data_IF_544240960877
#
_entry.id   IF_544240960877
#
_cell.length_a   1.000
_cell.length_b   1.000
_cell.length_c   1.000
_cell.angle_alpha   90.00
_cell.angle_beta   90.00
_cell.angle_gamma   90.00
#
_symmetry.space_group_name_H-M   'P 1'
#
loop_
_entity.id
_entity.type
_entity.pdbx_description
1 polymer ?
#
# COMPACT_ATOMS: atom_id res chain seq x y z
N UNK A 1 -50.25 -0.30 -41.49
CA UNK A 1 -51.33 0.40 -42.16
C UNK A 1 -52.19 0.85 -41.07
N UNK A 2 -52.19 2.01 -41.72
CA UNK A 2 -52.44 3.48 -40.88
C UNK A 2 -53.76 3.62 -39.75
N UNK A 3 -53.99 4.52 -38.66
CA UNK A 3 -55.19 5.17 -38.33
C UNK A 3 -55.03 5.91 -37.10
N UNK A 4 -54.26 7.01 -37.00
CA UNK A 4 -55.01 8.74 -36.64
C UNK A 4 -55.96 8.54 -36.16
N UNK A 5 -57.06 9.29 -35.22
CA UNK A 5 -56.86 10.42 -34.85
C UNK A 5 -57.64 11.06 -33.46
N UNK A 6 -56.83 11.76 -32.66
CA UNK A 6 -57.99 13.18 -32.75
C UNK A 6 -56.51 13.86 -31.44
N UNK A 7 -56.11 15.23 -31.79
CA UNK A 7 -56.33 16.60 -31.62
C UNK A 7 -56.72 17.04 -30.68
N UNK A 8 -56.64 18.23 -30.26
CA UNK A 8 -56.07 19.71 -30.69
C UNK A 8 -55.09 20.56 -29.81
N UNK A 9 -54.56 21.50 -30.33
CA UNK A 9 -54.07 22.89 -29.90
C UNK A 9 -53.55 23.34 -28.55
N UNK A 10 -52.92 24.65 -27.88
CA UNK A 10 -52.09 24.98 -28.96
C UNK A 10 -52.06 26.48 -27.66
N UNK A 11 -50.46 26.78 -27.56
CA UNK A 11 -50.12 28.20 -27.22
C UNK A 11 -48.81 28.16 -27.93
N UNK A 12 -47.96 29.12 -28.33
CA UNK A 12 -46.84 29.02 -28.49
C UNK A 12 -46.18 30.27 -28.12
N UNK A 13 -44.86 30.42 -28.15
CA UNK A 13 -43.76 31.44 -28.16
C UNK A 13 -42.45 31.21 -27.55
N UNK A 14 -41.27 31.18 -27.99
CA UNK A 14 -40.54 31.46 -27.50
C UNK A 14 -38.65 30.89 -27.67
N UNK A 15 -38.46 30.74 -29.11
CA UNK A 15 -36.72 30.78 -29.52
C UNK A 15 -35.77 31.23 -28.65
N UNK A 16 -34.90 30.43 -28.67
CA UNK A 16 -33.25 30.52 -28.31
C UNK A 16 -33.30 30.96 -26.67
N UNK A 17 -32.67 29.69 -26.11
CA UNK A 17 -31.32 29.28 -25.11
C UNK A 17 -30.50 28.10 -25.00
N UNK A 18 -29.18 28.72 -25.42
CA UNK A 18 -27.82 28.39 -25.22
C UNK A 18 -27.40 26.42 -24.67
N UNK A 19 -27.23 26.22 -25.65
CA UNK A 19 -26.54 24.83 -25.39
C UNK A 19 -25.39 25.25 -24.12
N UNK A 20 -25.38 25.47 -22.53
CA UNK A 20 -24.45 26.06 -21.80
C UNK A 20 -23.06 25.16 -22.02
N UNK A 21 -22.42 25.80 -22.17
CA UNK A 21 -20.62 25.42 -22.53
C UNK A 21 -20.08 25.11 -21.02
N UNK A 22 -20.19 23.77 -20.52
CA UNK A 22 -19.52 23.36 -19.45
C UNK A 22 -18.29 23.33 -18.96
N UNK A 23 -17.33 23.69 -20.25
CA UNK A 23 -16.06 24.60 -20.73
C UNK A 23 -15.56 25.18 -19.44
N UNK A 24 -16.21 26.54 -18.81
CA UNK A 24 -16.13 27.44 -18.50
C UNK A 24 -15.89 27.72 -16.94
N UNK A 25 -16.40 26.72 -16.12
CA UNK A 25 -16.02 25.90 -14.76
C UNK A 25 -14.57 25.49 -14.49
N UNK A 26 -14.28 24.95 -15.23
CA UNK A 26 -12.64 24.06 -15.17
C UNK A 26 -11.96 25.22 -15.44
N UNK A 27 -11.88 26.04 -16.35
CA UNK A 27 -10.98 27.31 -16.49
C UNK A 27 -11.14 28.27 -15.74
N UNK A 28 -11.87 28.49 -14.97
CA UNK A 28 -12.23 29.92 -13.99
C UNK A 28 -11.14 28.85 -12.46
N UNK A 29 -11.47 27.51 -12.47
CA UNK A 29 -10.56 27.04 -11.20
C UNK A 29 -8.98 27.24 -11.29
N UNK A 30 -8.69 26.94 -12.55
CA UNK A 30 -7.43 27.29 -12.94
C UNK A 30 -6.70 28.61 -12.65
N UNK A 31 -7.32 29.66 -12.53
CA UNK A 31 -6.57 30.87 -12.68
C UNK A 31 -6.96 31.64 -11.07
N UNK A 32 -7.51 30.44 -10.21
CA UNK A 32 -7.49 31.43 -8.81
C UNK A 32 -6.04 30.79 -8.14
N UNK A 33 -5.49 29.66 -8.50
CA UNK A 33 -4.60 28.53 -7.95
C UNK A 33 -3.39 29.50 -7.79
N UNK A 34 -2.66 29.47 -6.17
CA UNK A 34 -1.27 30.75 -6.19
C UNK A 34 -0.59 29.74 -6.41
N UNK A 35 0.45 30.35 -7.51
CA UNK A 35 1.59 29.32 -7.49
C UNK A 35 3.02 29.67 -6.62
N UNK A 36 2.84 28.52 -5.79
CA UNK A 36 3.99 29.05 -4.62
C UNK A 36 5.56 28.97 -4.88
N UNK A 37 6.07 30.00 -4.75
CA UNK A 37 7.97 30.08 -4.90
C UNK A 37 8.17 29.09 -3.89
N UNK A 38 9.01 28.44 -4.46
CA UNK A 38 10.07 27.59 -2.91
C UNK A 38 11.44 27.39 -3.50
N UNK A 39 13.03 28.31 -2.85
CA UNK A 39 14.16 28.60 -3.45
C UNK A 39 14.02 28.93 -5.42
N UNK A 40 13.40 29.93 -5.37
CA UNK A 40 13.11 30.57 -6.35
C UNK A 40 12.54 29.61 -7.56
N UNK A 41 12.25 28.30 -7.48
CA UNK A 41 11.66 27.68 -8.28
C UNK A 41 9.88 27.64 -8.10
N UNK A 42 8.84 28.12 -9.19
CA UNK A 42 7.60 28.15 -8.95
C UNK A 42 7.22 26.62 -9.20
N UNK A 43 5.97 25.97 -8.16
CA UNK A 43 5.35 25.21 -7.99
C UNK A 43 3.50 25.51 -8.53
N UNK A 44 3.22 24.91 -9.36
CA UNK A 44 1.49 24.82 -9.50
C UNK A 44 1.23 23.88 -8.75
N UNK A 45 -0.07 24.11 -7.84
CA UNK A 45 -0.54 23.39 -6.91
C UNK A 45 -1.21 22.29 -7.46
N UNK A 46 -0.97 21.00 -6.43
CA UNK A 46 -1.51 19.51 -6.66
C UNK A 46 -2.89 19.68 -6.63
N UNK A 47 -3.10 19.26 -7.92
CA UNK A 47 -5.03 19.59 -8.26
C UNK A 47 -5.86 20.53 -7.53
N UNK A 48 -6.46 21.06 -6.63
CA UNK A 48 -6.98 21.98 -6.18
C UNK A 48 -6.19 22.50 -5.25
N UNK A 49 -5.55 22.56 -5.05
CA UNK A 49 -4.51 22.55 -3.79
C UNK A 49 -5.05 22.94 -1.94
N UNK A 50 -6.19 22.01 -2.22
CA UNK A 50 -6.61 22.38 -0.69
C UNK A 50 -6.79 20.96 -0.21
N UNK A 51 -6.64 20.43 1.16
CA UNK A 51 -6.26 19.25 1.66
C UNK A 51 -6.85 18.94 3.16
N UNK A 52 -7.45 18.41 3.41
CA UNK A 52 -8.28 18.19 4.65
C UNK A 52 -6.79 17.36 5.90
N UNK A 53 -5.92 16.54 5.00
CA UNK A 53 -4.79 15.60 5.62
C UNK A 53 -3.58 15.87 4.30
N UNK A 54 -2.21 16.35 5.57
CA UNK A 54 -1.21 15.94 4.27
C UNK A 54 -0.20 14.90 5.14
N UNK A 55 -0.06 13.82 4.91
CA UNK A 55 0.89 12.87 4.99
C UNK A 55 2.00 12.86 4.34
N UNK A 56 3.32 12.69 5.15
CA UNK A 56 4.71 12.46 4.88
C UNK A 56 5.42 11.49 4.72
N UNK A 57 5.80 10.59 4.07
CA UNK A 57 6.22 9.07 3.86
C UNK A 57 5.34 8.34 3.48
N UNK A 58 5.78 6.95 3.29
CA UNK A 58 4.86 6.28 2.54
C UNK A 58 5.05 4.72 3.02
N UNK A 59 5.76 4.83 3.68
CA UNK A 59 6.06 3.45 5.09
C UNK A 59 4.45 2.83 5.43
N UNK A 60 4.62 1.77 5.57
CA UNK A 60 3.19 1.27 6.32
C UNK A 60 2.20 2.16 7.34
N UNK A 61 3.03 2.68 8.01
CA UNK A 61 2.30 3.19 9.20
C UNK A 61 1.14 4.72 8.35
N UNK A 62 2.23 5.20 7.84
CA UNK A 62 1.75 6.44 6.93
C UNK A 62 0.53 5.83 5.62
N UNK A 63 0.71 5.21 5.25
CA UNK A 63 -0.06 4.40 3.96
C UNK A 63 -1.56 3.73 4.90
N UNK A 64 -1.47 3.17 5.98
CA UNK A 64 -2.67 2.80 6.88
C UNK A 64 -3.39 4.07 7.17
N UNK A 65 -2.33 5.17 7.53
CA UNK A 65 -3.59 6.52 8.22
C UNK A 65 -4.16 7.15 6.81
N UNK A 66 -3.49 7.38 6.07
CA UNK A 66 -3.64 7.96 4.67
C UNK A 66 -4.60 6.78 3.88
N UNK A 67 -5.08 5.67 4.35
CA UNK A 67 -6.20 5.09 3.58
C UNK A 67 -7.43 5.03 4.68
N UNK A 68 -7.04 5.75 6.06
CA UNK A 68 -8.10 5.38 6.78
C UNK A 68 -9.12 6.61 6.45
N UNK A 69 -7.78 8.00 6.16
CA UNK A 69 -8.76 9.16 5.89
C UNK A 69 -9.00 9.14 4.87
N UNK A 70 -8.95 8.65 3.94
CA UNK A 70 -9.68 8.22 2.41
C UNK A 70 -10.78 8.15 2.71
N UNK A 71 -10.97 7.01 3.29
CA UNK A 71 -11.71 5.99 3.53
C UNK A 71 -13.41 6.80 4.22
N UNK A 72 -12.83 7.52 5.20
CA UNK A 72 -13.02 8.60 6.01
C UNK A 72 -13.85 9.69 5.03
N UNK A 73 -13.26 9.74 3.70
CA UNK A 73 -14.13 10.89 2.73
C UNK A 73 -13.17 12.10 2.98
N UNK A 74 -11.98 12.01 3.88
CA UNK A 74 -11.07 13.27 3.70
C UNK A 74 -10.21 12.88 2.27
N UNK A 75 -9.76 14.59 2.02
CA UNK A 75 -9.01 14.80 0.91
C UNK A 75 -7.51 14.42 1.87
N UNK A 76 -6.92 13.68 1.26
CA UNK A 76 -5.44 13.15 1.57
C UNK A 76 -4.12 13.85 0.40
N UNK A 77 -3.37 14.69 1.13
CA UNK A 77 -2.17 14.99 0.37
C UNK A 77 -1.23 13.82 0.55
N UNK A 78 -0.92 12.53 -0.68
CA UNK A 78 0.41 11.80 0.38
C UNK A 78 1.37 11.86 -0.48
N UNK A 79 2.28 11.93 0.31
CA UNK A 79 3.74 12.26 -0.40
C UNK A 79 4.95 11.80 0.35
N UNK A 80 5.84 11.32 -0.69
CA UNK A 80 7.08 10.74 0.01
C UNK A 80 8.31 11.90 -0.37
N UNK A 81 9.56 11.81 0.36
CA UNK A 81 10.86 12.61 -0.53
C UNK A 81 11.25 11.59 -1.37
N UNK A 82 11.44 10.02 -0.76
CA UNK A 82 12.25 9.18 -1.74
C UNK A 82 11.56 8.93 -2.94
N UNK A 83 12.42 8.58 -3.64
CA UNK A 83 11.70 7.91 -5.59
C UNK A 83 11.46 6.65 -5.45
N UNK A 84 10.49 5.63 -4.36
CA UNK A 84 9.99 4.73 -4.17
C UNK A 84 9.40 4.78 -2.75
N UNK A 85 8.64 3.71 -2.62
CA UNK A 85 7.22 3.17 -1.78
C UNK A 85 7.71 2.53 -0.32
N UNK A 86 7.45 2.78 0.55
CA UNK A 86 7.58 2.00 1.67
C UNK A 86 9.04 2.52 2.76
N UNK A 87 9.22 3.66 2.39
CA UNK A 87 10.24 4.49 3.20
C UNK A 87 11.32 3.61 3.75
N UNK A 88 11.69 3.20 4.79
CA UNK A 88 12.58 2.81 5.78
C UNK A 88 12.43 0.97 5.28
N UNK A 89 11.06 0.61 5.77
CA UNK A 89 10.73 -0.64 5.46
C UNK A 89 10.37 -1.38 3.94
N UNK A 90 10.92 -0.51 3.16
CA UNK A 90 10.85 -0.76 1.62
C UNK A 90 11.77 -1.98 1.15
N UNK A 91 11.02 -2.49 0.51
CA UNK A 91 11.29 -3.97 -0.45
C UNK A 91 12.52 -3.04 -1.90
N UNK A 92 13.97 -3.38 -2.34
CA UNK A 92 14.57 -3.11 -2.80
C UNK A 92 15.28 -4.09 -3.84
N UNK A 93 15.39 -3.75 -5.39
CA UNK A 93 16.37 -4.71 -6.00
C UNK A 93 17.28 -4.83 -5.68
N UNK A 94 17.97 -6.07 -6.49
CA UNK A 94 19.62 -6.37 -6.38
C UNK A 94 20.19 -5.01 -6.22
N UNK A 95 20.25 -4.56 -7.47
CA UNK A 95 20.95 -3.47 -7.69
C UNK A 95 21.28 -2.23 -6.69
N UNK A 96 19.44 -1.93 -6.14
CA UNK A 96 20.04 -0.87 -5.50
C UNK A 96 20.69 -1.59 -3.90
N UNK A 97 20.35 -2.79 -3.63
CA UNK A 97 20.40 -3.21 -2.30
C UNK A 97 22.68 -3.01 -2.16
N UNK A 98 23.14 -3.45 -3.18
CA UNK A 98 24.74 -3.12 -3.74
C UNK A 98 25.05 -2.13 -3.74
N UNK A 99 24.32 -0.83 -4.18
CA UNK A 99 24.89 0.73 -4.14
C UNK A 99 24.45 1.04 -2.85
N UNK A 100 23.38 0.42 -1.88
CA UNK A 100 23.35 0.81 -0.38
C UNK A 100 24.27 0.73 0.18
N UNK A 101 25.02 -0.70 0.19
CA UNK A 101 25.25 -1.43 1.43
C UNK A 101 27.50 -1.98 0.90
N UNK A 102 27.40 -1.62 -0.92
CA UNK A 102 28.74 -2.15 -0.66
C UNK A 102 29.81 -0.97 -0.51
N UNK A 103 30.97 -0.79 -0.26
CA UNK A 103 31.43 0.93 -0.09
C UNK A 103 32.08 0.58 -1.10
N UNK A 104 32.73 -0.48 -2.23
CA UNK A 104 33.32 -0.26 -3.74
C UNK A 104 32.24 -0.37 -4.95
N UNK A 105 32.03 0.33 -5.67
CA UNK A 105 30.91 0.20 -7.11
C UNK A 105 31.33 -0.90 -7.91
N UNK A 106 31.52 -2.24 -6.90
CA UNK A 106 31.62 -3.48 -7.86
C UNK A 106 29.91 -3.33 -8.82
N UNK A 107 30.52 -3.62 -9.71
CA UNK A 107 29.26 -4.35 -10.75
C UNK A 107 28.53 -5.08 -10.33
N UNK A 108 27.17 -5.91 -10.42
CA UNK A 108 26.86 -6.75 -10.28
C UNK A 108 26.84 -8.24 -10.71
N UNK A 109 27.61 -9.11 -9.48
CA UNK A 109 27.64 -10.20 -10.35
C UNK A 109 26.45 -11.44 -11.20
N UNK A 110 26.47 -10.33 -12.75
CA UNK A 110 25.10 -10.76 -13.02
C UNK A 110 25.23 -12.55 -13.75
N UNK A 111 26.27 -12.80 -13.55
CA UNK A 111 26.41 -14.44 -13.84
C UNK A 111 26.35 -15.37 -12.58
N UNK A 112 26.47 -14.74 -11.37
CA UNK A 112 25.79 -15.46 -10.14
C UNK A 112 24.69 -15.13 -9.23
N UNK A 113 24.06 -13.88 -9.75
CA UNK A 113 22.51 -13.50 -9.55
C UNK A 113 21.90 -13.73 -10.18
N UNK A 114 21.84 -13.63 -11.52
CA UNK A 114 21.09 -13.48 -12.93
C UNK A 114 20.36 -11.59 -12.79
N UNK A 115 19.50 -11.54 -12.94
CA UNK A 115 18.55 -10.57 -13.63
C UNK A 115 17.99 -9.33 -11.69
N UNK A 116 18.50 -8.29 -11.54
CA UNK A 116 18.03 -7.30 -10.75
C UNK A 116 16.55 -7.58 -9.92
N UNK A 117 15.75 -7.37 -11.48
CA UNK A 117 14.07 -7.12 -11.30
C UNK A 117 13.56 -8.46 -10.31
N UNK A 118 14.02 -9.49 -10.67
CA UNK A 118 13.90 -11.09 -10.08
C UNK A 118 13.96 -10.83 -7.90
N UNK A 119 14.44 -9.79 -8.12
CA UNK A 119 14.73 -9.52 -6.12
C UNK A 119 14.37 -8.60 -5.86
N UNK A 120 13.20 -8.84 -4.64
CA UNK A 120 12.60 -7.46 -3.67
C UNK A 120 12.83 -8.18 -2.08
N UNK A 121 14.19 -7.64 -2.17
CA UNK A 121 14.81 -7.58 -0.64
C UNK A 121 14.03 -6.73 0.24
N UNK A 122 13.49 -6.72 0.99
CA UNK A 122 13.35 -6.28 2.45
C UNK A 122 14.54 -5.61 3.48
N UNK A 123 14.46 -4.16 3.06
CA UNK A 123 15.50 -3.60 3.66
C UNK A 123 14.88 -3.85 6.08
N UNK A 124 13.84 -4.62 5.68
CA UNK A 124 13.65 -4.78 7.28
C UNK A 124 12.67 -5.82 7.12
N UNK A 125 13.55 -7.55 7.78
CA UNK A 125 12.50 -7.89 7.65
C UNK A 125 11.31 -8.70 8.91
N UNK A 126 10.17 -8.52 8.26
CA UNK A 126 9.24 -8.59 9.02
C UNK A 126 8.04 -10.03 8.71
N UNK A 127 7.57 -10.34 9.52
CA UNK A 127 6.53 -11.13 9.27
C UNK A 127 4.59 -10.50 9.89
N UNK A 128 3.98 -10.99 9.03
CA UNK A 128 2.40 -11.13 9.17
C UNK A 128 1.69 -12.03 10.34
N UNK A 129 1.56 -11.61 11.47
CA UNK A 129 0.17 -12.68 12.01
C UNK A 129 -0.65 -12.88 11.40
N UNK A 130 -1.14 -14.28 11.12
CA UNK A 130 -2.21 -14.33 10.45
C UNK A 130 -3.73 -14.27 11.05
N UNK A 131 -3.87 -13.98 12.46
CA UNK A 131 -4.66 -12.89 13.52
C UNK A 131 -4.33 -12.08 14.19
N UNK A 132 -3.48 -11.38 13.52
CA UNK A 132 -2.79 -9.99 13.91
C UNK A 132 -3.52 -8.54 14.11
N UNK A 133 -3.92 -7.43 14.36
CA UNK A 133 -4.70 -6.57 13.93
C UNK A 133 -4.43 -5.72 12.66
N UNK A 134 -3.08 -6.08 12.21
CA UNK A 134 -2.53 -5.74 10.81
C UNK A 134 -3.63 -6.11 9.67
N UNK A 135 -3.57 -7.45 9.82
CA UNK A 135 -4.52 -8.54 8.56
C UNK A 135 -6.08 -8.15 9.18
N UNK A 136 -6.69 -8.18 10.23
CA UNK A 136 -7.99 -7.40 9.99
C UNK A 136 -8.29 -5.95 9.90
N UNK A 137 -6.97 -5.15 10.40
CA UNK A 137 -7.02 -4.01 9.38
C UNK A 137 -7.18 -3.68 7.93
N UNK A 138 -6.40 -4.56 7.19
CA UNK A 138 -6.46 -5.05 5.72
C UNK A 138 -7.79 -5.39 5.17
N UNK A 139 -8.44 -6.11 6.31
CA UNK A 139 -9.51 -7.09 5.58
C UNK A 139 -10.38 -5.39 5.42
N UNK A 140 -10.79 -4.87 6.42
CA UNK A 140 -11.75 -3.85 7.23
C UNK A 140 -11.40 -2.63 6.05
N UNK A 141 -10.21 -2.22 5.92
CA UNK A 141 -10.62 -1.55 4.46
C UNK A 141 -10.25 -1.72 3.36
N UNK A 142 -10.53 -2.69 2.90
CA UNK A 142 -10.76 -3.74 1.50
C UNK A 142 -9.28 -3.18 0.59
N UNK A 143 -7.91 -3.34 1.35
CA UNK A 143 -6.50 -3.50 0.92
C UNK A 143 -6.11 -4.74 0.40
N UNK A 144 -6.86 -5.93 0.97
CA UNK A 144 -6.12 -7.16 0.92
C UNK A 144 -6.30 -8.13 -0.53
N UNK A 145 -7.32 -6.76 -1.05
CA UNK A 145 -7.50 -7.72 -2.59
C UNK A 145 -6.68 -7.29 -3.72
N UNK A 146 -5.44 -6.05 -3.42
CA UNK A 146 -4.17 -5.88 -3.71
C UNK A 146 -2.61 -6.87 -3.33
N UNK A 147 -3.07 -7.61 -2.13
CA UNK A 147 -1.96 -8.45 -2.00
C UNK A 147 -1.77 -10.01 -1.59
N UNK A 148 -1.15 -10.47 -2.04
CA UNK A 148 -1.28 -12.15 -1.93
C UNK A 148 -0.34 -12.33 -0.61
N UNK A 149 -0.82 -13.62 -0.86
CA UNK A 149 0.23 -14.07 1.14
C UNK A 149 0.41 -15.79 1.11
N UNK A 150 1.73 -15.71 1.19
CA UNK A 150 2.58 -17.44 1.33
C UNK A 150 2.57 -17.55 3.27
N UNK A 151 1.86 -18.61 3.65
CA UNK A 151 2.21 -19.21 4.45
C UNK A 151 3.48 -19.38 5.03
N UNK A 152 4.43 -18.91 6.10
CA UNK A 152 5.62 -19.28 6.77
C UNK A 152 5.38 -21.21 7.14
N UNK A 153 6.45 -21.79 6.56
CA UNK A 153 6.15 -23.41 6.98
C UNK A 153 6.41 -23.43 8.38
N UNK A 154 7.21 -22.76 9.35
CA UNK A 154 7.59 -22.71 10.16
C UNK A 154 8.11 -22.11 11.19
N UNK A 155 8.44 -22.00 12.12
CA UNK A 155 9.39 -20.76 13.34
C UNK A 155 10.08 -22.34 13.99
N UNK A 156 11.75 -21.68 14.04
CA UNK A 156 12.45 -22.38 14.92
C UNK A 156 13.21 -21.52 15.59
N UNK A 157 13.88 -22.49 16.69
CA UNK A 157 14.71 -21.43 18.18
C UNK A 157 15.85 -22.73 17.93
N UNK A 158 16.70 -21.60 18.35
CA UNK A 158 18.10 -21.78 18.52
C UNK A 158 18.56 -22.64 19.85
N UNK A 159 18.96 -24.09 20.63
CA UNK A 159 19.12 -24.51 21.37
C UNK A 159 20.03 -25.84 21.46
N UNK A 160 21.14 -25.78 22.42
CA UNK A 160 22.16 -26.64 22.81
C UNK A 160 23.40 -26.43 21.39
N UNK A 161 22.94 -26.53 20.54
CA UNK A 161 24.12 -26.36 19.27
C UNK A 161 23.09 -26.19 17.75
N UNK A 162 22.07 -26.51 17.92
CA UNK A 162 20.80 -26.67 16.48
C UNK A 162 19.74 -26.14 16.11
N UNK A 163 18.97 -25.64 15.42
CA UNK A 163 18.38 -24.86 14.92
C UNK A 163 16.99 -26.61 15.48
N UNK A 164 15.81 -25.96 15.96
CA UNK A 164 15.10 -26.72 16.32
C UNK A 164 13.68 -26.18 16.07
N UNK A 165 12.55 -27.23 14.96
CA UNK A 165 11.39 -26.74 14.74
C UNK A 165 10.75 -26.32 15.81
N UNK A 166 9.58 -25.17 16.03
CA UNK A 166 8.86 -24.64 17.49
C UNK A 166 7.34 -26.00 16.68
N UNK A 167 7.79 -26.91 17.29
CA UNK A 167 6.00 -27.35 17.22
C UNK A 167 4.56 -26.78 16.65
N UNK A 168 3.77 -26.93 16.34
CA UNK A 168 2.55 -26.33 15.77
C UNK A 168 1.79 -27.45 15.74
N UNK A 169 1.75 -28.80 16.27
CA UNK A 169 0.74 -30.16 16.04
C UNK A 169 1.09 -30.20 17.38
N UNK A 170 -0.05 -31.20 17.58
CA UNK A 170 -0.01 -32.08 19.37
C UNK A 170 1.42 -33.49 19.23
N UNK A 171 1.40 -33.87 17.40
CA UNK A 171 2.57 -35.01 16.96
C UNK A 171 3.77 -34.28 17.16
N UNK A 172 3.98 -33.68 16.57
CA UNK A 172 5.12 -32.38 16.63
C UNK A 172 5.40 -32.22 18.24
N UNK A 173 4.33 -31.96 18.85
CA UNK A 173 5.07 -31.51 20.52
C UNK A 173 5.43 -32.53 21.26
N UNK A 174 4.55 -33.89 20.56
CA UNK A 174 5.34 -35.18 21.53
C UNK A 174 6.68 -35.73 20.75
N UNK A 175 7.09 -35.65 19.42
CA UNK A 175 8.04 -36.30 18.79
C UNK A 175 9.27 -34.84 18.84
N UNK A 176 9.10 -33.40 19.09
CA UNK A 176 10.21 -32.63 19.08
C UNK A 176 11.27 -32.68 20.68
N UNK A 177 12.23 -33.02 19.88
CA UNK A 177 13.46 -32.84 21.30
C UNK A 177 13.70 -31.69 21.76
N UNK A 178 12.99 -30.70 21.70
CA UNK A 178 13.13 -29.71 22.30
C UNK A 178 12.68 -29.19 23.80
N UNK A 179 12.01 -30.51 24.55
CA UNK A 179 11.68 -30.58 26.00
C UNK A 179 11.35 -31.56 26.36
N UNK A 180 12.07 -32.15 27.32
CA UNK A 180 11.73 -33.45 28.12
C UNK A 180 10.80 -33.77 28.37
N UNK A 181 10.01 -35.27 28.26
CA UNK A 181 8.80 -35.67 28.67
C UNK A 181 7.83 -34.71 30.00
N UNK A 182 8.33 -34.92 30.81
CA UNK A 182 7.79 -34.39 32.11
C UNK A 182 7.58 -32.36 31.77
N UNK A 183 8.41 -31.72 31.23
CA UNK A 183 8.51 -30.18 30.49
C UNK A 183 7.23 -30.38 29.55
N UNK A 184 7.13 -30.93 28.81
CA UNK A 184 6.08 -31.04 28.11
C UNK A 184 4.33 -31.35 28.55
N UNK A 185 4.68 -32.07 29.47
CA UNK A 185 3.28 -32.72 30.20
C UNK A 185 3.23 -31.19 31.34
N UNK A 186 4.31 -30.53 31.91
CA UNK A 186 4.02 -29.03 32.42
C UNK A 186 3.56 -27.97 31.49
N UNK A 187 4.33 -28.23 29.98
CA UNK A 187 3.67 -27.04 29.14
C UNK A 187 2.12 -27.49 28.96
N UNK A 188 1.85 -28.44 28.39
CA UNK A 188 0.29 -28.86 28.02
C UNK A 188 -0.43 -27.96 29.53
N UNK A 189 -0.20 -28.09 30.53
CA UNK A 189 -1.32 -27.60 31.76
C UNK A 189 -0.96 -26.13 31.82
N UNK A 190 -0.28 -25.31 31.56
CA UNK A 190 0.14 -23.83 31.26
C UNK A 190 -1.31 -23.30 30.01
#
# INVERSE_FOLDING_TARGET
>A
MMEEEEVMDGVDLGADGAVGDTSNSMDEITETMKKVTVDGVPYEPLADGEYDAIVLGTGLTECVISGILSVAGLKVLHADKNDYYGGQSASVSLEQLFDKFKESKTELPKDVYGSSRDYNIDLIPKFIIGNGDLVRLLLHCDVAKYLEFRVVEGSFVYSGSRPHKVPVTAREAMTSGLLGLWEKNRCRQF
#
